data_IF_200344125302
#
_entry.id   IF_200344125302
#
_cell.length_a   1.000
_cell.length_b   1.000
_cell.length_c   1.000
_cell.angle_alpha   90.00
_cell.angle_beta   90.00
_cell.angle_gamma   90.00
#
_symmetry.space_group_name_H-M   'P 1'
#
loop_
_entity.id
_entity.type
_entity.pdbx_description
1 polymer ?
#
# COMPACT_ATOMS: atom_id res chain seq x y z
N UNK A 1 3.12 8.92 15.56
CA UNK A 1 3.11 10.16 14.37
C UNK A 1 2.99 9.47 12.78
N UNK A 2 2.64 8.79 12.38
CA UNK A 2 2.52 7.75 11.51
C UNK A 2 3.02 8.89 10.12
N UNK A 3 3.85 7.89 9.28
CA UNK A 3 4.22 8.38 7.64
C UNK A 3 3.22 8.20 7.06
N UNK A 4 2.64 8.91 5.82
CA UNK A 4 1.95 9.15 4.38
C UNK A 4 3.01 9.01 3.86
N UNK A 5 2.27 7.83 2.57
CA UNK A 5 3.03 8.52 1.12
C UNK A 5 2.20 8.06 -0.07
N UNK A 6 2.79 8.22 -0.73
CA UNK A 6 2.08 8.58 -2.10
C UNK A 6 2.44 8.46 -3.93
N UNK A 7 2.02 6.99 -4.18
CA UNK A 7 2.53 6.55 -5.65
C UNK A 7 1.70 7.44 -6.38
N UNK A 8 1.87 8.20 -7.28
CA UNK A 8 0.98 8.49 -8.31
C UNK A 8 1.80 7.97 -9.82
N UNK A 9 0.67 7.19 -10.66
CA UNK A 9 1.10 6.71 -12.17
C UNK A 9 0.66 7.95 -12.75
N UNK A 10 1.11 7.75 -14.09
CA UNK A 10 0.35 9.19 -15.27
C UNK A 10 -1.13 8.92 -15.39
N UNK A 11 -1.55 9.56 -15.76
CA UNK A 11 -2.94 9.85 -16.18
C UNK A 11 -3.22 8.90 -17.29
N UNK A 12 -2.28 9.13 -18.37
CA UNK A 12 -2.42 8.09 -20.04
C UNK A 12 -2.40 6.63 -19.34
N UNK A 13 -2.08 6.44 -18.12
CA UNK A 13 -2.06 4.81 -18.18
C UNK A 13 -3.76 3.95 -17.42
N UNK A 14 -3.51 3.13 -17.11
CA UNK A 14 -4.58 2.22 -16.59
C UNK A 14 -4.44 3.01 -14.93
N UNK A 15 -5.66 3.24 -14.15
CA UNK A 15 -6.03 3.49 -12.92
C UNK A 15 -5.60 2.00 -12.29
N UNK A 16 -4.81 2.30 -10.99
CA UNK A 16 -4.63 1.06 -10.04
C UNK A 16 -6.31 0.55 -9.53
N UNK A 17 -6.52 -0.22 -9.88
CA UNK A 17 -7.64 -0.62 -9.10
C UNK A 17 -7.04 -1.53 -7.60
N UNK A 18 -8.01 -2.11 -6.64
CA UNK A 18 -8.19 -2.33 -5.59
C UNK A 18 -7.67 -3.99 -5.65
N UNK A 19 -8.39 -4.76 -6.83
CA UNK A 19 -7.42 -5.74 -6.68
C UNK A 19 -6.50 -6.11 -7.73
N UNK A 20 -5.89 -5.27 -8.28
CA UNK A 20 -4.41 -4.93 -8.92
C UNK A 20 -3.60 -5.08 -7.44
N UNK A 21 -4.23 -4.28 -6.89
CA UNK A 21 -3.26 -3.73 -5.46
C UNK A 21 -2.92 -5.04 -4.46
N UNK A 22 -3.93 -5.54 -4.28
CA UNK A 22 -3.95 -6.94 -3.66
C UNK A 22 -3.36 -8.35 -4.15
N UNK A 23 -3.45 -8.27 -5.48
CA UNK A 23 -2.51 -9.56 -6.10
C UNK A 23 -1.48 -9.03 -6.06
N UNK A 24 -1.03 -7.67 -6.31
CA UNK A 24 0.56 -7.48 -5.87
C UNK A 24 1.05 -7.73 -4.63
N UNK A 25 0.29 -7.17 -3.87
CA UNK A 25 0.41 -7.04 -2.30
C UNK A 25 0.05 -8.51 -1.41
N UNK A 26 -0.55 -8.88 -1.67
CA UNK A 26 -1.57 -10.11 -0.67
C UNK A 26 -0.31 -11.70 -0.39
N UNK A 27 0.53 -10.99 -1.28
CA UNK A 27 1.85 -12.20 -1.18
C UNK A 27 3.08 -11.79 -0.50
N UNK A 28 3.24 -10.81 -0.10
CA UNK A 28 4.24 -9.93 1.22
C UNK A 28 3.69 -10.45 2.70
N UNK A 29 4.91 -10.60 3.35
CA UNK A 29 4.63 -11.26 4.89
C UNK A 29 4.30 -9.48 5.13
N UNK A 30 3.40 -9.95 6.46
CA UNK A 30 2.56 -8.98 6.94
C UNK A 30 1.55 -8.70 6.66
N UNK A 31 0.89 -9.55 5.33
CA UNK A 31 -0.27 -9.38 5.26
C UNK A 31 -1.80 -9.28 5.97
N UNK A 32 -2.07 -8.84 6.19
CA UNK A 32 -3.33 -9.37 6.88
C UNK A 32 -4.42 -9.07 6.96
N UNK A 33 -5.07 -8.73 5.26
CA UNK A 33 -6.54 -8.85 4.80
C UNK A 33 -6.99 -7.12 4.46
N UNK A 34 -7.78 -7.23 4.19
CA UNK A 34 -8.58 -5.65 3.77
C UNK A 34 -9.73 -5.55 4.67
N UNK A 35 -9.62 -3.97 4.89
CA UNK A 35 -10.33 -2.94 5.67
C UNK A 35 -11.24 -2.14 5.07
N UNK A 36 -12.50 -2.53 5.53
CA UNK A 36 -13.04 -1.25 4.37
C UNK A 36 -13.59 0.00 5.68
N UNK A 37 -13.04 1.20 5.56
CA UNK A 37 -13.75 1.86 6.95
C UNK A 37 -14.12 3.13 5.90
N UNK A 38 -15.13 4.15 6.49
CA UNK A 38 -15.63 5.30 5.35
C UNK A 38 -16.20 5.03 3.82
N UNK A 39 -16.04 3.77 3.34
CA UNK A 39 -16.42 3.38 2.22
C UNK A 39 -14.59 3.41 1.18
N UNK A 40 -13.87 3.27 2.07
CA UNK A 40 -12.51 2.92 1.37
C UNK A 40 -12.18 1.77 1.90
N UNK A 41 -11.57 0.78 0.85
CA UNK A 41 -10.96 -0.25 1.31
C UNK A 41 -9.53 -0.31 1.17
N UNK A 42 -9.24 -0.67 2.23
CA UNK A 42 -7.10 -0.59 2.24
C UNK A 42 -6.99 -1.74 2.77
N UNK A 43 -5.67 -2.15 2.36
CA UNK A 43 -5.00 -3.48 2.89
C UNK A 43 -4.15 -3.24 3.98
N UNK A 44 -4.63 -4.11 4.76
CA UNK A 44 -3.58 -4.09 6.15
C UNK A 44 -2.63 -5.10 6.03
N UNK A 45 -1.05 -4.34 6.58
CA UNK A 45 -0.12 -5.40 6.91
C UNK A 45 0.19 -4.78 8.34
N UNK A 46 0.88 -6.17 9.13
CA UNK A 46 1.05 -5.93 10.25
C UNK A 46 2.66 -6.90 10.62
N UNK A 47 2.82 -6.70 11.64
CA UNK A 47 4.12 -6.99 11.91
C UNK A 47 3.85 -8.14 12.78
N UNK A 48 5.44 -8.72 13.09
CA UNK A 48 5.02 -9.63 14.46
C UNK A 48 4.82 -9.21 15.70
N UNK A 49 5.28 -7.89 15.76
CA UNK A 49 4.46 -7.80 17.43
C UNK A 49 3.30 -7.35 17.46
N UNK A 50 2.41 -6.33 16.19
CA UNK A 50 0.92 -5.99 15.87
C UNK A 50 0.47 -7.03 15.52
N UNK A 51 0.39 -8.10 15.45
CA UNK A 51 0.21 -9.47 15.07
C UNK A 51 -0.60 -9.88 15.96
N UNK A 52 0.53 -9.76 17.02
CA UNK A 52 -0.22 -10.25 18.80
C UNK A 52 -1.26 -9.71 19.48
N UNK A 53 -1.27 -7.88 18.62
CA UNK A 53 -1.71 -7.08 19.37
C UNK A 53 -2.87 -6.80 18.58
N UNK A 54 -4.26 -7.91 18.10
CA UNK A 54 -5.34 -7.82 17.21
C UNK A 54 -6.08 -6.83 17.33
N UNK A 55 -6.53 -6.24 18.33
CA UNK A 55 -7.64 -5.20 18.88
C UNK A 55 -6.62 -3.36 18.47
N UNK A 56 -5.61 -3.57 17.89
CA UNK A 56 -4.47 -2.39 17.31
C UNK A 56 -4.53 -1.61 16.02
N UNK A 57 -4.12 -0.93 15.93
CA UNK A 57 -4.37 -0.25 14.34
C UNK A 57 -2.81 -1.30 13.57
N UNK A 58 -2.88 -1.41 12.45
CA UNK A 58 -2.12 -2.25 11.59
C UNK A 58 -1.10 -1.14 11.32
N UNK A 59 0.25 -1.74 11.28
CA UNK A 59 1.28 -1.22 11.00
C UNK A 59 1.55 -0.12 9.53
N UNK A 60 0.78 -0.77 8.63
CA UNK A 60 0.91 -0.06 7.10
C UNK A 60 -0.84 -0.47 6.97
N UNK A 61 -1.35 0.47 6.69
CA UNK A 61 -2.91 0.52 5.60
C UNK A 61 -2.22 1.61 3.79
N UNK A 62 -3.07 0.36 3.08
CA UNK A 62 -2.35 0.57 1.40
C UNK A 62 -3.95 1.15 1.13
N UNK A 63 -4.11 1.94 0.26
CA UNK A 63 -5.29 2.31 -0.45
C UNK A 63 -4.90 2.86 -2.12
N UNK A 64 -6.31 2.97 -2.51
CA UNK A 64 -6.28 3.51 -4.14
C UNK A 64 -7.06 4.37 -4.26
N UNK A 65 -7.22 5.21 -5.51
CA UNK A 65 -7.93 6.15 -5.73
C UNK A 65 -7.56 6.78 -7.02
N UNK A 66 -8.38 5.90 -8.33
CA UNK A 66 -7.93 6.67 -9.59
C UNK A 66 -6.32 6.41 -9.93
N UNK A 67 -5.58 7.39 -10.31
CA UNK A 67 -4.16 7.37 -10.21
C UNK A 67 -3.11 6.96 -9.20
N UNK A 68 -3.51 7.06 -8.15
CA UNK A 68 -2.55 7.50 -6.81
C UNK A 68 -3.27 5.94 -5.95
N UNK A 69 -1.58 5.55 -5.55
CA UNK A 69 -1.77 5.09 -4.58
C UNK A 69 -1.32 5.54 -3.06
N UNK A 70 -1.77 5.47 -2.05
CA UNK A 70 -1.84 6.02 -0.73
C UNK A 70 -1.23 4.67 0.14
N UNK A 71 -0.35 5.05 0.97
CA UNK A 71 0.83 4.00 1.94
C UNK A 71 0.58 4.67 3.33
N UNK A 72 -0.34 4.63 3.88
CA UNK A 72 0.19 4.77 5.38
C UNK A 72 0.90 3.95 6.41
N UNK A 73 1.59 4.81 6.87
CA UNK A 73 3.07 3.95 8.16
C UNK A 73 2.04 4.53 9.44
N UNK A 74 1.62 3.29 10.23
CA UNK A 74 1.62 4.01 11.83
C UNK A 74 2.64 3.29 12.49
N UNK A 75 3.12 2.07 12.27
CA UNK A 75 4.20 1.05 13.01
C UNK A 75 5.38 0.92 12.38
N UNK A 76 5.50 -0.42 12.46
CA UNK A 76 6.84 -0.89 11.53
C UNK A 76 7.25 -0.28 10.04
N UNK A 77 7.91 0.14 10.43
CA UNK A 77 8.67 1.14 9.50
C UNK A 77 9.54 0.26 8.50
N UNK A 78 9.88 -0.77 8.53
CA UNK A 78 10.74 -2.08 7.98
C UNK A 78 9.27 -2.55 6.83
N UNK A 79 8.00 -2.64 7.44
CA UNK A 79 7.82 -3.38 6.44
C UNK A 79 6.87 -2.14 5.88
N UNK A 80 6.70 -0.88 5.88
CA UNK A 80 6.03 0.35 5.18
C UNK A 80 6.79 0.53 3.75
N UNK A 81 8.91 0.25 4.25
CA UNK A 81 9.87 -0.12 3.09
C UNK A 81 9.82 -0.82 1.97
N UNK A 82 9.52 -2.28 2.93
CA UNK A 82 8.74 -3.40 1.89
C UNK A 82 7.78 -3.38 0.99
N UNK A 83 6.79 -2.83 1.79
CA UNK A 83 5.40 -2.85 0.51
C UNK A 83 5.68 -1.70 -0.22
N UNK A 84 6.20 -0.74 0.42
CA UNK A 84 6.81 -0.03 -0.60
C UNK A 84 7.46 0.10 -2.02
N UNK A 85 8.40 -0.60 -1.78
CA UNK A 85 9.58 -1.01 -2.49
C UNK A 85 8.60 -1.97 -3.45
N UNK A 86 8.09 -3.28 -2.79
CA UNK A 86 7.64 -3.66 -3.33
C UNK A 86 6.40 -3.19 -4.62
N UNK A 87 5.49 -2.35 -4.20
CA UNK A 87 4.59 -1.68 -5.07
C UNK A 87 5.44 -1.14 -6.88
N UNK A 88 6.34 -0.33 -6.01
CA UNK A 88 6.80 0.09 -7.01
C UNK A 88 7.62 -0.35 -8.21
N UNK A 89 8.18 -1.68 -7.69
CA UNK A 89 8.98 -2.23 -8.98
C UNK A 89 8.26 -3.29 -9.68
N UNK A 90 6.88 -3.31 -9.01
CA UNK A 90 5.65 -4.66 -9.55
C UNK A 90 4.76 -3.36 -10.66
N UNK A 91 4.74 -2.06 -9.97
CA UNK A 91 3.99 -1.27 -10.82
C UNK A 91 5.25 -1.21 -12.58
N UNK A 92 6.38 -0.80 -11.82
CA UNK A 92 7.39 -0.92 -13.16
C UNK A 92 7.54 -1.85 -14.13
N UNK A 93 7.17 -3.06 -13.45
CA UNK A 93 7.61 -4.30 -14.09
C UNK A 93 6.48 -4.52 -14.72
N UNK A 94 5.40 -4.33 -14.51
CA UNK A 94 3.79 -5.29 -14.69
C UNK A 94 3.88 -3.88 -16.42
N UNK A 95 4.94 -2.85 -16.63
CA UNK A 95 4.60 -1.84 -18.13
C UNK A 95 3.41 -1.03 -17.57
N UNK A 96 3.11 -0.85 -15.99
CA UNK A 96 1.68 -0.42 -15.85
C UNK A 96 2.05 1.18 -15.85
N UNK A 97 3.02 1.89 -15.81
CA UNK A 97 4.06 2.96 -16.21
C UNK A 97 5.24 3.61 -16.19
N UNK A 98 5.17 4.25 -17.49
CA UNK A 98 6.55 5.02 -17.48
C UNK A 98 7.08 5.83 -16.33
N UNK A 99 6.00 6.45 -16.07
CA UNK A 99 7.33 7.08 -14.67
C UNK A 99 5.71 6.92 -13.37
N UNK A 100 6.73 6.75 -12.29
CA UNK A 100 6.57 6.75 -10.90
C UNK A 100 6.88 7.97 -10.10
N UNK A 101 5.94 8.66 -9.30
CA UNK A 101 6.66 9.43 -8.74
C UNK A 101 6.00 9.15 -6.87
N UNK A 102 7.24 8.98 -6.00
CA UNK A 102 7.01 8.80 -4.72
C UNK A 102 6.76 10.53 -4.05
N UNK A 103 5.54 10.39 -3.36
CA UNK A 103 5.50 12.00 -2.57
C UNK A 103 5.36 11.63 -1.42
N UNK A 104 6.44 12.34 -0.76
CA UNK A 104 6.12 12.23 1.17
C UNK A 104 6.11 13.79 1.50
N UNK A 105 4.03 13.74 1.85
CA UNK A 105 3.90 14.74 2.12
C UNK A 105 4.35 16.22 3.18
#
# INVERSE_FOLDING_TARGET
MGCEYSVHLDKSDEPVTLDILEKILCRLPGYHGKNITAGQVTLEFRGPDTLAALDGPPDVNVGTSGYRVTLCQFGDYNIAAHVLGVLVMELVSESRSERIEVVKP
#
